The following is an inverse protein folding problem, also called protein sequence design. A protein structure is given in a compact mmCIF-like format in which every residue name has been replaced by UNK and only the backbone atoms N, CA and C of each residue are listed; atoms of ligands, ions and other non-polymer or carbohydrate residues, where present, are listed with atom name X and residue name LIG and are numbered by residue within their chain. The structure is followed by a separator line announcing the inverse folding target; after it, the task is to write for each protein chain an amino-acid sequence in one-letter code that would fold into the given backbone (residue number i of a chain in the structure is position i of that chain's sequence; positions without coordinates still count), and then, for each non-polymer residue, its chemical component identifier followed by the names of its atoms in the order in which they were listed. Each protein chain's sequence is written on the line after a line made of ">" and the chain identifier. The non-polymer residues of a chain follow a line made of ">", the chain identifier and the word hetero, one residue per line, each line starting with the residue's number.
data_IF_835807752451
#
_entry.id   IF_835807752451
#
_cell.length_a   1.000
_cell.length_b   1.000
_cell.length_c   1.000
_cell.angle_alpha   90.00
_cell.angle_beta   90.00
_cell.angle_gamma   90.00
#
_symmetry.space_group_name_H-M   'P 1'
#
loop_
_entity.id
_entity.type
_entity.pdbx_description
1 polymer ?
2 non-polymer ?
3 non-polymer ?
4 water ?
#
# COMPACT_ATOMS: atom_id res chain seq x y z
N UNK A 11 -26.20 -19.49 2.97
CA UNK A 11 -25.36 -18.28 2.82
C UNK A 11 -24.11 -18.40 1.94
N UNK A 12 -24.02 -17.64 0.84
CA UNK A 12 -23.00 -17.88 -0.21
C UNK A 12 -21.91 -16.83 -0.45
N UNK A 13 -20.69 -17.33 -0.67
CA UNK A 13 -19.48 -16.52 -0.78
C UNK A 13 -18.62 -16.98 -1.96
N UNK A 14 -18.27 -16.11 -2.91
CA UNK A 14 -17.20 -16.50 -3.84
C UNK A 14 -15.82 -15.98 -3.39
N UNK A 15 -14.83 -16.85 -3.50
CA UNK A 15 -13.52 -16.62 -2.93
C UNK A 15 -12.48 -16.65 -4.04
N UNK A 16 -12.12 -15.50 -4.60
CA UNK A 16 -11.12 -15.44 -5.63
C UNK A 16 -9.74 -15.65 -5.01
N UNK A 17 -9.10 -16.77 -5.32
CA UNK A 17 -7.83 -17.11 -4.70
C UNK A 17 -6.99 -18.11 -5.51
N UNK A 18 -5.75 -17.75 -5.80
CA UNK A 18 -4.87 -18.59 -6.62
C UNK A 18 -4.31 -19.81 -5.87
N UNK A 19 -3.79 -19.60 -4.67
CA UNK A 19 -3.22 -20.67 -3.85
C UNK A 19 -4.25 -21.76 -3.60
N UNK A 20 -4.00 -22.98 -4.07
CA UNK A 20 -4.98 -24.05 -3.91
C UNK A 20 -5.11 -24.44 -2.45
N UNK A 21 -4.02 -24.32 -1.70
CA UNK A 21 -4.02 -24.75 -0.31
C UNK A 21 -4.92 -23.88 0.57
N UNK A 22 -4.70 -22.56 0.58
CA UNK A 22 -5.55 -21.69 1.38
C UNK A 22 -6.99 -21.74 0.87
N UNK A 23 -7.17 -21.96 -0.43
CA UNK A 23 -8.49 -22.04 -0.99
C UNK A 23 -9.33 -23.15 -0.36
N UNK A 24 -8.68 -24.27 -0.06
CA UNK A 24 -9.36 -25.42 0.52
C UNK A 24 -9.65 -25.22 2.01
N UNK A 25 -8.65 -24.75 2.75
CA UNK A 25 -8.79 -24.54 4.17
C UNK A 25 -9.92 -23.57 4.47
N UNK A 26 -9.99 -22.49 3.72
CA UNK A 26 -11.07 -21.54 3.90
C UNK A 26 -12.42 -22.12 3.51
N UNK A 27 -12.47 -22.87 2.43
CA UNK A 27 -13.75 -23.44 1.99
C UNK A 27 -14.23 -24.50 2.97
N UNK A 28 -13.31 -25.30 3.50
CA UNK A 28 -13.64 -26.32 4.48
C UNK A 28 -14.10 -25.70 5.80
N UNK A 29 -13.32 -24.74 6.30
CA UNK A 29 -13.65 -24.06 7.56
C UNK A 29 -14.98 -23.30 7.51
N UNK A 30 -15.09 -22.31 6.64
CA UNK A 30 -16.34 -21.61 6.43
C UNK A 30 -17.50 -22.56 6.11
N UNK A 31 -17.16 -23.75 5.59
CA UNK A 31 -18.15 -24.77 5.30
C UNK A 31 -18.69 -25.37 6.58
N UNK A 32 -17.79 -25.82 7.45
CA UNK A 32 -18.17 -26.27 8.79
C UNK A 32 -19.11 -25.28 9.48
N UNK A 33 -19.08 -24.01 9.09
CA UNK A 33 -19.90 -22.98 9.71
C UNK A 33 -21.05 -22.49 8.85
N UNK A 34 -21.48 -23.34 7.93
CA UNK A 34 -22.73 -23.14 7.18
C UNK A 34 -22.71 -21.96 6.20
N UNK A 35 -21.57 -21.70 5.60
CA UNK A 35 -21.58 -20.84 4.42
C UNK A 35 -20.94 -21.54 3.21
N UNK A 36 -21.58 -21.36 2.05
CA UNK A 36 -21.26 -22.06 0.80
C UNK A 36 -20.17 -21.31 0.03
N UNK A 37 -18.95 -21.84 0.03
CA UNK A 37 -17.82 -21.12 -0.57
C UNK A 37 -17.44 -21.66 -1.95
N UNK A 38 -17.55 -20.80 -2.96
CA UNK A 38 -17.13 -21.11 -4.34
C UNK A 38 -15.76 -20.49 -4.61
N UNK A 39 -14.75 -21.30 -4.90
CA UNK A 39 -13.42 -20.73 -5.08
C UNK A 39 -12.93 -20.65 -6.54
N UNK A 40 -12.75 -19.43 -7.01
CA UNK A 40 -12.28 -19.19 -8.36
C UNK A 40 -10.82 -18.79 -8.33
N UNK A 41 -9.97 -19.55 -9.01
CA UNK A 41 -8.54 -19.23 -8.86
C UNK A 41 -7.95 -18.23 -9.86
N UNK A 42 -8.77 -17.59 -10.69
CA UNK A 42 -8.26 -16.61 -11.64
C UNK A 42 -8.99 -15.26 -11.55
N UNK A 43 -8.22 -14.18 -11.47
CA UNK A 43 -8.76 -12.83 -11.46
C UNK A 43 -9.66 -12.47 -12.63
N UNK A 44 -9.23 -12.82 -13.85
CA UNK A 44 -10.01 -12.49 -15.05
C UNK A 44 -11.29 -13.29 -15.19
N UNK A 45 -11.37 -14.41 -14.46
CA UNK A 45 -12.52 -15.27 -14.51
C UNK A 45 -13.61 -14.89 -13.50
N UNK A 46 -13.20 -14.36 -12.35
CA UNK A 46 -14.15 -13.76 -11.40
C UNK A 46 -14.83 -12.64 -12.14
N UNK A 47 -16.00 -12.24 -11.65
CA UNK A 47 -16.92 -11.30 -12.30
C UNK A 47 -17.89 -12.13 -13.09
N UNK A 48 -17.35 -13.07 -13.86
CA UNK A 48 -18.19 -14.01 -14.57
C UNK A 48 -18.70 -15.04 -13.55
N UNK A 49 -17.80 -15.55 -12.72
CA UNK A 49 -18.18 -16.44 -11.62
C UNK A 49 -19.09 -15.69 -10.65
N UNK A 50 -18.75 -14.44 -10.37
CA UNK A 50 -19.58 -13.65 -9.49
C UNK A 50 -20.94 -13.38 -10.11
N UNK A 51 -20.97 -13.01 -11.40
CA UNK A 51 -22.21 -12.71 -12.12
C UNK A 51 -23.18 -13.87 -12.01
N UNK A 52 -22.65 -15.06 -12.24
CA UNK A 52 -23.45 -16.28 -12.17
C UNK A 52 -23.85 -16.60 -10.73
N UNK A 53 -22.87 -16.94 -9.90
CA UNK A 53 -23.11 -17.42 -8.54
C UNK A 53 -23.94 -16.51 -7.64
N UNK A 54 -23.97 -15.23 -7.96
CA UNK A 54 -24.77 -14.25 -7.22
C UNK A 54 -24.58 -14.36 -5.71
N UNK A 55 -23.36 -14.14 -5.24
CA UNK A 55 -23.04 -14.45 -3.86
C UNK A 55 -23.48 -13.33 -2.95
N UNK A 56 -23.40 -13.57 -1.63
CA UNK A 56 -23.78 -12.61 -0.59
C UNK A 56 -22.61 -11.77 -0.15
N UNK A 57 -21.41 -12.34 -0.25
CA UNK A 57 -20.18 -11.61 0.08
C UNK A 57 -19.05 -12.09 -0.83
N UNK A 58 -18.11 -11.20 -1.13
CA UNK A 58 -17.00 -11.53 -2.01
C UNK A 58 -15.66 -11.44 -1.28
N UNK A 59 -14.92 -12.54 -1.23
CA UNK A 59 -13.61 -12.58 -0.60
C UNK A 59 -12.50 -12.51 -1.66
N UNK A 60 -11.73 -11.43 -1.70
CA UNK A 60 -10.69 -11.28 -2.72
C UNK A 60 -9.29 -11.48 -2.16
N UNK A 61 -8.51 -12.34 -2.83
CA UNK A 61 -7.06 -12.33 -2.69
C UNK A 61 -6.55 -11.12 -3.46
N UNK A 62 -5.33 -10.67 -3.22
CA UNK A 62 -4.81 -9.57 -4.02
C UNK A 62 -3.89 -10.02 -5.16
N UNK A 63 -2.82 -10.75 -4.83
CA UNK A 63 -1.95 -11.31 -5.85
C UNK A 63 -2.58 -12.53 -6.54
N UNK A 64 -3.27 -12.25 -7.64
CA UNK A 64 -3.94 -13.25 -8.47
C UNK A 64 -3.41 -13.20 -9.91
N UNK A 65 -3.51 -14.32 -10.66
CA UNK A 65 -3.22 -14.33 -12.09
C UNK A 65 -4.38 -13.75 -12.88
N UNK A 66 -4.09 -13.02 -13.95
CA UNK A 66 -5.14 -12.51 -14.81
C UNK A 66 -5.47 -11.08 -14.50
N UNK A 67 -5.86 -10.82 -13.27
CA UNK A 67 -6.32 -9.50 -12.85
C UNK A 67 -6.15 -9.40 -11.34
N UNK A 68 -5.47 -8.37 -10.85
CA UNK A 68 -5.17 -8.31 -9.43
C UNK A 68 -6.42 -8.02 -8.60
N UNK A 69 -6.41 -8.44 -7.34
CA UNK A 69 -7.58 -8.32 -6.49
C UNK A 69 -8.02 -6.89 -6.26
N UNK A 70 -7.09 -5.95 -6.34
CA UNK A 70 -7.44 -4.59 -6.02
C UNK A 70 -8.16 -3.90 -7.17
N UNK A 71 -7.70 -4.09 -8.41
CA UNK A 71 -8.43 -3.54 -9.55
C UNK A 71 -9.76 -4.25 -9.66
N UNK A 72 -9.76 -5.54 -9.36
CA UNK A 72 -10.97 -6.34 -9.41
C UNK A 72 -12.02 -5.79 -8.45
N UNK A 73 -11.54 -5.24 -7.34
CA UNK A 73 -12.40 -4.69 -6.30
C UNK A 73 -13.07 -3.39 -6.75
N UNK A 74 -12.31 -2.48 -7.36
CA UNK A 74 -12.88 -1.21 -7.79
C UNK A 74 -13.81 -1.38 -8.99
N UNK A 75 -13.66 -2.48 -9.72
CA UNK A 75 -14.53 -2.80 -10.86
C UNK A 75 -15.88 -3.34 -10.41
N UNK A 76 -15.88 -4.07 -9.31
CA UNK A 76 -17.11 -4.53 -8.71
C UNK A 76 -17.95 -3.37 -8.22
N UNK A 77 -17.30 -2.34 -7.70
CA UNK A 77 -18.02 -1.21 -7.10
C UNK A 77 -19.05 -0.58 -8.02
N UNK A 78 -18.67 -0.40 -9.28
CA UNK A 78 -19.61 0.13 -10.25
C UNK A 78 -20.86 -0.74 -10.32
N UNK A 79 -20.66 -2.05 -10.27
CA UNK A 79 -21.68 -3.00 -10.72
C UNK A 79 -22.16 -4.08 -9.75
N UNK A 80 -21.95 -3.90 -8.45
CA UNK A 80 -22.37 -4.91 -7.50
C UNK A 80 -22.29 -4.25 -6.15
N UNK A 81 -23.31 -4.42 -5.32
CA UNK A 81 -23.31 -3.61 -4.11
C UNK A 81 -23.39 -4.40 -2.81
N UNK A 82 -22.80 -5.59 -2.82
CA UNK A 82 -22.61 -6.33 -1.59
C UNK A 82 -21.29 -5.97 -0.91
N UNK A 83 -20.94 -6.69 0.16
CA UNK A 83 -19.67 -6.42 0.85
C UNK A 83 -18.50 -7.12 0.17
N UNK A 84 -17.39 -6.41 -0.01
CA UNK A 84 -16.18 -7.01 -0.57
C UNK A 84 -15.06 -6.98 0.46
N UNK A 85 -14.54 -8.14 0.79
CA UNK A 85 -13.51 -8.24 1.81
C UNK A 85 -12.20 -8.69 1.20
N UNK A 86 -11.16 -7.87 1.34
CA UNK A 86 -9.85 -8.29 0.89
C UNK A 86 -9.18 -9.20 1.91
N UNK A 87 -8.56 -10.27 1.45
CA UNK A 87 -7.82 -11.16 2.34
C UNK A 87 -6.50 -11.48 1.66
N UNK A 88 -5.39 -11.01 2.21
CA UNK A 88 -4.14 -11.06 1.48
C UNK A 88 -2.99 -11.29 2.40
N UNK A 89 -1.88 -11.76 1.84
CA UNK A 89 -0.67 -11.91 2.62
C UNK A 89 0.13 -10.62 2.64
N UNK A 90 -0.37 -9.62 1.90
CA UNK A 90 0.34 -8.35 1.67
C UNK A 90 0.23 -7.32 2.78
N UNK A 91 1.21 -7.27 3.66
CA UNK A 91 1.17 -6.39 4.82
C UNK A 91 1.57 -4.93 4.50
N UNK A 92 0.65 -4.18 3.90
CA UNK A 92 0.97 -2.84 3.41
C UNK A 92 -0.07 -1.79 3.82
N UNK A 93 0.38 -0.72 4.47
CA UNK A 93 -0.51 0.34 4.94
C UNK A 93 -1.18 1.07 3.79
N UNK A 94 -0.43 1.29 2.72
CA UNK A 94 -0.96 1.92 1.54
C UNK A 94 -2.07 1.10 0.92
N UNK A 95 -1.85 -0.21 0.68
CA UNK A 95 -2.90 -1.05 0.11
C UNK A 95 -4.18 -1.02 0.96
N UNK A 96 -4.02 -1.17 2.26
CA UNK A 96 -5.13 -1.20 3.21
C UNK A 96 -5.95 0.10 3.07
N UNK A 97 -5.28 1.23 3.22
CA UNK A 97 -5.90 2.53 3.17
C UNK A 97 -6.53 2.82 1.81
N UNK A 98 -5.90 2.28 0.77
CA UNK A 98 -6.34 2.52 -0.61
C UNK A 98 -7.59 1.73 -0.92
N UNK A 99 -7.67 0.52 -0.40
CA UNK A 99 -8.77 -0.35 -0.75
C UNK A 99 -10.00 -0.01 0.07
N UNK A 100 -9.81 0.54 1.26
CA UNK A 100 -10.96 1.05 2.00
C UNK A 100 -11.58 2.23 1.25
N UNK A 101 -10.74 2.99 0.55
CA UNK A 101 -11.20 4.16 -0.21
C UNK A 101 -11.73 3.82 -1.59
N UNK A 102 -11.37 2.64 -2.12
CA UNK A 102 -11.89 2.21 -3.41
C UNK A 102 -13.13 1.33 -3.25
N UNK A 103 -13.66 1.28 -2.03
CA UNK A 103 -14.93 0.62 -1.80
C UNK A 103 -14.86 -0.83 -1.33
N UNK A 104 -13.81 -1.20 -0.63
CA UNK A 104 -13.79 -2.49 0.04
C UNK A 104 -14.38 -2.29 1.42
N UNK A 105 -14.89 -3.37 2.02
CA UNK A 105 -15.51 -3.25 3.35
C UNK A 105 -14.55 -3.62 4.49
N UNK A 106 -13.43 -4.23 4.13
CA UNK A 106 -12.47 -4.70 5.11
C UNK A 106 -11.22 -5.17 4.38
N UNK A 107 -10.10 -5.21 5.08
CA UNK A 107 -8.84 -5.62 4.50
C UNK A 107 -8.15 -6.50 5.54
N UNK A 108 -8.09 -7.81 5.30
CA UNK A 108 -7.58 -8.73 6.33
C UNK A 108 -6.29 -9.48 5.96
N UNK A 109 -5.25 -9.39 6.80
CA UNK A 109 -4.03 -10.18 6.63
C UNK A 109 -4.35 -11.66 6.78
N UNK A 110 -3.75 -12.50 5.92
CA UNK A 110 -4.10 -13.94 5.84
C UNK A 110 -3.67 -14.63 7.09
N UNK A 111 -2.78 -13.92 7.78
CA UNK A 111 -2.23 -14.18 9.09
C UNK A 111 -3.24 -14.10 10.25
N UNK A 112 -4.41 -13.55 10.00
CA UNK A 112 -5.45 -13.48 11.01
C UNK A 112 -5.98 -14.87 11.28
N UNK A 113 -6.12 -15.21 12.58
CA UNK A 113 -6.71 -16.49 13.03
C UNK A 113 -8.11 -16.65 12.45
N UNK A 114 -8.47 -17.87 12.05
CA UNK A 114 -9.69 -18.11 11.26
C UNK A 114 -11.02 -17.84 12.00
N UNK A 115 -11.03 -17.96 13.32
CA UNK A 115 -12.26 -17.64 14.07
C UNK A 115 -12.52 -16.15 14.08
N UNK A 116 -11.46 -15.34 13.94
CA UNK A 116 -11.56 -13.89 13.84
C UNK A 116 -11.98 -13.49 12.44
N UNK A 117 -11.50 -14.20 11.43
CA UNK A 117 -11.95 -14.00 10.05
C UNK A 117 -13.45 -14.26 9.94
N UNK A 118 -13.91 -15.35 10.55
CA UNK A 118 -15.34 -15.68 10.56
C UNK A 118 -16.16 -14.62 11.28
N UNK A 119 -15.60 -14.08 12.35
CA UNK A 119 -16.31 -13.14 13.19
C UNK A 119 -16.62 -11.89 12.39
N UNK A 120 -15.67 -11.52 11.55
CA UNK A 120 -15.79 -10.34 10.70
C UNK A 120 -16.68 -10.57 9.47
N UNK A 121 -16.58 -11.74 8.87
CA UNK A 121 -17.42 -12.00 7.70
C UNK A 121 -18.87 -11.98 8.16
N UNK A 122 -19.10 -12.49 9.36
CA UNK A 122 -20.45 -12.59 9.89
C UNK A 122 -20.95 -11.17 10.14
N UNK A 123 -20.02 -10.29 10.49
CA UNK A 123 -20.36 -8.90 10.76
C UNK A 123 -20.89 -8.22 9.52
N UNK A 124 -20.26 -8.49 8.38
CA UNK A 124 -20.64 -7.84 7.13
C UNK A 124 -21.87 -8.49 6.51
N UNK A 125 -22.13 -9.74 6.84
CA UNK A 125 -23.36 -10.39 6.38
C UNK A 125 -24.58 -10.02 7.25
N UNK A 126 -24.51 -8.83 7.85
CA UNK A 126 -25.61 -8.19 8.56
C UNK A 126 -25.56 -6.69 8.27
N UNK A 127 -24.37 -6.13 8.45
CA UNK A 127 -24.07 -4.70 8.26
C UNK A 127 -24.23 -4.26 6.79
N UNK B 11 -16.38 16.49 11.48
CA UNK B 11 -17.12 15.45 12.20
C UNK B 11 -16.66 15.22 13.62
N UNK B 12 -17.59 14.76 14.47
CA UNK B 12 -17.37 14.74 15.92
C UNK B 12 -17.17 13.35 16.55
N UNK B 13 -16.08 13.20 17.27
CA UNK B 13 -15.68 11.93 17.83
C UNK B 13 -15.41 12.08 19.32
N UNK B 14 -16.14 11.34 20.15
CA UNK B 14 -15.78 11.22 21.56
C UNK B 14 -14.80 10.06 21.76
N UNK B 15 -13.68 10.30 22.42
CA UNK B 15 -12.64 9.30 22.49
C UNK B 15 -12.31 9.01 23.95
N UNK B 16 -12.93 7.97 24.48
CA UNK B 16 -12.80 7.61 25.90
C UNK B 16 -11.46 6.91 26.24
N UNK B 17 -10.49 7.65 26.74
CA UNK B 17 -9.17 7.08 27.02
C UNK B 17 -8.49 7.63 28.29
N UNK B 18 -8.03 6.72 29.15
CA UNK B 18 -7.32 7.11 30.37
C UNK B 18 -5.98 7.79 30.10
N UNK B 19 -4.95 7.01 29.74
CA UNK B 19 -3.62 7.53 29.39
C UNK B 19 -3.70 8.86 28.63
N UNK B 20 -3.32 9.95 29.30
CA UNK B 20 -3.59 11.27 28.74
C UNK B 20 -2.66 11.57 27.56
N UNK B 21 -1.51 10.91 27.52
CA UNK B 21 -0.58 11.12 26.44
C UNK B 21 -1.15 10.67 25.09
N UNK B 22 -1.47 9.38 24.97
CA UNK B 22 -2.10 8.88 23.76
C UNK B 22 -3.41 9.61 23.51
N UNK B 23 -4.07 10.02 24.57
CA UNK B 23 -5.35 10.68 24.41
C UNK B 23 -5.23 11.98 23.64
N UNK B 24 -4.14 12.71 23.87
CA UNK B 24 -3.94 14.00 23.19
C UNK B 24 -3.27 13.76 21.84
N UNK B 25 -2.28 12.87 21.82
CA UNK B 25 -1.61 12.49 20.57
C UNK B 25 -2.59 12.06 19.49
N UNK B 26 -3.48 11.11 19.79
CA UNK B 26 -4.53 10.72 18.85
C UNK B 26 -5.49 11.86 18.51
N UNK B 27 -5.85 12.68 19.49
CA UNK B 27 -6.81 13.76 19.27
C UNK B 27 -6.16 14.83 18.40
N UNK B 28 -4.82 14.92 18.52
CA UNK B 28 -4.00 15.80 17.68
C UNK B 28 -4.01 15.36 16.23
N UNK B 29 -3.62 14.10 15.99
CA UNK B 29 -3.61 13.53 14.64
C UNK B 29 -4.97 13.62 13.97
N UNK B 30 -5.98 13.10 14.63
CA UNK B 30 -7.33 13.16 14.12
C UNK B 30 -7.76 14.60 13.85
N UNK B 31 -7.05 15.53 14.46
CA UNK B 31 -7.30 16.96 14.30
C UNK B 31 -6.82 17.49 12.96
N UNK B 32 -5.51 17.33 12.70
CA UNK B 32 -4.93 17.70 11.41
C UNK B 32 -5.78 17.22 10.23
N UNK B 33 -6.51 16.13 10.41
CA UNK B 33 -7.30 15.58 9.32
C UNK B 33 -8.77 15.84 9.51
N UNK B 34 -9.11 16.99 10.06
CA UNK B 34 -10.49 17.45 10.08
C UNK B 34 -11.48 16.58 10.90
N UNK B 35 -11.15 16.34 12.17
CA UNK B 35 -12.08 15.67 13.08
C UNK B 35 -12.10 16.24 14.50
N UNK B 36 -13.31 16.50 15.00
CA UNK B 36 -13.49 17.15 16.30
C UNK B 36 -13.47 16.13 17.42
N UNK B 37 -12.39 16.12 18.20
CA UNK B 37 -12.19 15.05 19.17
C UNK B 37 -12.28 15.48 20.63
N UNK B 38 -13.37 15.06 21.27
CA UNK B 38 -13.64 15.31 22.69
C UNK B 38 -13.09 14.14 23.53
N UNK B 39 -11.93 14.30 24.16
CA UNK B 39 -11.34 13.17 24.90
C UNK B 39 -11.80 13.07 26.36
N UNK B 40 -12.30 11.90 26.75
CA UNK B 40 -12.82 11.61 28.09
C UNK B 40 -11.97 10.59 28.84
N UNK B 41 -11.43 10.93 30.01
CA UNK B 41 -10.57 9.88 30.59
C UNK B 41 -11.19 9.00 31.69
N UNK B 42 -12.52 9.04 31.86
CA UNK B 42 -13.24 8.16 32.80
C UNK B 42 -14.38 7.40 32.09
N UNK B 43 -14.47 6.09 32.35
CA UNK B 43 -15.59 5.32 31.85
C UNK B 43 -16.93 5.74 32.46
N UNK B 44 -16.88 6.17 33.72
CA UNK B 44 -18.05 6.65 34.46
C UNK B 44 -18.66 7.88 33.82
N UNK B 45 -17.81 8.75 33.28
CA UNK B 45 -18.23 10.02 32.73
C UNK B 45 -18.86 9.91 31.33
N UNK B 46 -18.27 9.06 30.48
CA UNK B 46 -18.91 8.76 29.21
C UNK B 46 -20.31 8.24 29.49
N UNK B 47 -21.15 8.26 28.46
CA UNK B 47 -22.60 8.04 28.53
C UNK B 47 -23.23 9.38 28.78
N UNK B 48 -22.59 10.18 29.63
CA UNK B 48 -23.01 11.54 29.87
C UNK B 48 -22.44 12.44 28.77
N UNK B 49 -21.10 12.50 28.72
CA UNK B 49 -20.39 13.23 27.69
C UNK B 49 -20.92 12.83 26.32
N UNK B 50 -21.11 11.54 26.13
CA UNK B 50 -21.62 11.03 24.86
C UNK B 50 -23.05 11.44 24.62
N UNK B 51 -23.79 11.70 25.69
CA UNK B 51 -25.17 12.15 25.55
C UNK B 51 -25.20 13.64 25.24
N UNK B 52 -24.23 14.36 25.80
CA UNK B 52 -24.13 15.81 25.61
C UNK B 52 -23.59 16.16 24.22
N UNK B 53 -22.35 15.75 23.95
CA UNK B 53 -21.62 16.06 22.71
C UNK B 53 -22.31 15.56 21.46
N UNK B 54 -23.17 14.55 21.64
CA UNK B 54 -23.94 13.94 20.57
C UNK B 54 -23.12 13.63 19.32
N UNK B 55 -22.00 12.89 19.49
CA UNK B 55 -21.05 12.69 18.39
C UNK B 55 -21.59 11.73 17.35
N UNK B 56 -20.99 11.68 16.16
CA UNK B 56 -21.39 10.76 15.10
C UNK B 56 -20.55 9.46 15.05
N UNK B 57 -19.46 9.42 15.82
CA UNK B 57 -18.74 8.17 16.07
C UNK B 57 -18.07 8.17 17.44
N UNK B 58 -17.98 6.98 18.04
CA UNK B 58 -17.53 6.82 19.41
C UNK B 58 -16.35 5.83 19.49
N UNK B 59 -15.25 6.25 20.08
CA UNK B 59 -13.99 5.53 19.98
C UNK B 59 -13.48 5.07 21.37
N UNK B 60 -13.78 3.83 21.76
CA UNK B 60 -13.54 3.35 23.12
C UNK B 60 -12.21 2.69 23.37
N UNK B 61 -11.58 3.04 24.49
CA UNK B 61 -10.44 2.29 25.01
C UNK B 61 -11.06 1.14 25.80
N UNK B 62 -10.25 0.16 26.21
CA UNK B 62 -10.75 -1.00 26.95
C UNK B 62 -10.47 -0.86 28.45
N UNK B 63 -9.18 -0.82 28.79
CA UNK B 63 -8.72 -0.65 30.16
C UNK B 63 -8.91 0.79 30.66
N UNK B 64 -10.15 1.13 31.02
CA UNK B 64 -10.49 2.42 31.61
C UNK B 64 -10.48 2.38 33.16
N UNK B 65 -10.45 3.55 33.82
CA UNK B 65 -10.67 3.57 35.26
C UNK B 65 -12.16 3.75 35.56
N UNK B 66 -12.60 3.23 36.71
CA UNK B 66 -14.00 3.20 37.03
C UNK B 66 -14.69 2.09 36.24
N UNK B 67 -15.46 2.48 35.22
CA UNK B 67 -16.09 1.52 34.31
C UNK B 67 -15.12 1.15 33.18
N UNK B 68 -15.39 0.08 32.45
CA UNK B 68 -14.46 -0.36 31.39
C UNK B 68 -15.06 -0.35 29.98
N UNK B 69 -14.18 -0.50 28.99
CA UNK B 69 -14.52 -0.26 27.60
C UNK B 69 -15.61 -1.14 27.05
N UNK B 70 -15.51 -2.43 27.35
CA UNK B 70 -16.40 -3.41 26.75
C UNK B 70 -17.81 -3.35 27.33
N UNK B 71 -17.91 -3.15 28.64
CA UNK B 71 -19.19 -2.96 29.33
C UNK B 71 -19.82 -1.69 28.83
N UNK B 72 -18.99 -0.66 28.72
CA UNK B 72 -19.39 0.64 28.18
C UNK B 72 -19.98 0.49 26.78
N UNK B 73 -19.39 -0.41 26.00
CA UNK B 73 -19.84 -0.68 24.64
C UNK B 73 -21.23 -1.32 24.62
N UNK B 74 -21.41 -2.31 25.50
CA UNK B 74 -22.66 -3.08 25.57
C UNK B 74 -23.84 -2.17 25.90
N UNK B 75 -23.64 -1.28 26.86
CA UNK B 75 -24.67 -0.33 27.30
C UNK B 75 -25.03 0.66 26.17
N UNK B 76 -23.99 1.29 25.63
CA UNK B 76 -24.14 2.26 24.56
C UNK B 76 -24.84 1.70 23.34
N UNK B 77 -24.90 0.37 23.23
CA UNK B 77 -25.50 -0.26 22.07
C UNK B 77 -27.00 -0.11 22.07
N UNK B 78 -27.59 -0.10 23.27
CA UNK B 78 -29.03 0.02 23.39
C UNK B 78 -29.46 1.45 23.13
N UNK B 79 -28.91 2.36 23.92
CA UNK B 79 -29.36 3.74 23.95
C UNK B 79 -29.06 4.53 22.66
N UNK B 80 -28.14 4.02 21.84
CA UNK B 80 -27.77 4.73 20.60
C UNK B 80 -27.24 3.79 19.51
N UNK B 81 -27.61 4.06 18.27
CA UNK B 81 -27.33 3.13 17.17
C UNK B 81 -26.38 3.65 16.09
N UNK B 82 -25.20 4.12 16.49
CA UNK B 82 -24.16 4.50 15.53
C UNK B 82 -22.81 3.84 15.80
N UNK B 83 -21.86 3.97 14.86
CA UNK B 83 -20.55 3.31 14.92
C UNK B 83 -19.82 3.43 16.25
N UNK B 84 -19.62 2.32 16.96
CA UNK B 84 -18.73 2.29 18.12
C UNK B 84 -17.48 1.50 17.75
N UNK B 85 -16.31 2.08 17.99
CA UNK B 85 -15.06 1.46 17.58
C UNK B 85 -14.16 1.26 18.79
N UNK B 86 -13.69 0.05 19.01
CA UNK B 86 -12.81 -0.19 20.15
C UNK B 86 -11.37 0.01 19.73
N UNK B 87 -10.48 0.21 20.70
CA UNK B 87 -9.12 0.58 20.39
C UNK B 87 -8.27 0.45 21.64
N UNK B 88 -7.42 -0.56 21.67
CA UNK B 88 -6.85 -1.01 22.92
C UNK B 88 -5.51 -1.61 22.69
N UNK B 89 -4.71 -1.70 23.75
CA UNK B 89 -3.47 -2.45 23.67
C UNK B 89 -3.70 -3.96 23.76
N UNK B 90 -4.91 -4.37 24.15
CA UNK B 90 -5.18 -5.80 24.43
C UNK B 90 -5.33 -6.67 23.19
N UNK B 91 -4.26 -7.36 22.85
CA UNK B 91 -4.24 -8.22 21.67
C UNK B 91 -4.85 -9.58 21.99
N UNK B 92 -6.17 -9.65 22.02
CA UNK B 92 -6.86 -10.88 22.41
C UNK B 92 -7.90 -11.29 21.37
N UNK B 93 -7.66 -12.41 20.70
CA UNK B 93 -8.59 -12.90 19.70
C UNK B 93 -9.99 -13.04 20.29
N UNK B 94 -10.05 -13.45 21.55
CA UNK B 94 -11.34 -13.64 22.23
C UNK B 94 -12.09 -12.32 22.41
N UNK B 95 -11.43 -11.31 22.96
CA UNK B 95 -12.00 -9.96 23.06
C UNK B 95 -12.52 -9.44 21.73
N UNK B 96 -11.67 -9.54 20.69
CA UNK B 96 -12.01 -9.13 19.33
C UNK B 96 -13.30 -9.79 18.89
N UNK B 97 -13.37 -11.11 19.04
CA UNK B 97 -14.53 -11.85 18.54
C UNK B 97 -15.79 -11.52 19.35
N UNK B 98 -15.60 -11.23 20.64
CA UNK B 98 -16.73 -10.90 21.51
C UNK B 98 -17.25 -9.48 21.31
N UNK B 99 -16.35 -8.51 21.09
CA UNK B 99 -16.72 -7.14 20.77
C UNK B 99 -17.64 -7.09 19.58
N UNK B 100 -17.30 -7.83 18.53
CA UNK B 100 -18.10 -7.81 17.33
C UNK B 100 -19.45 -8.46 17.59
N UNK B 101 -19.47 -9.43 18.50
CA UNK B 101 -20.70 -10.15 18.88
C UNK B 101 -21.65 -9.23 19.63
N UNK B 102 -21.08 -8.33 20.43
CA UNK B 102 -21.86 -7.40 21.24
C UNK B 102 -22.27 -6.09 20.56
N UNK B 103 -21.78 -5.83 19.35
CA UNK B 103 -22.25 -4.70 18.59
C UNK B 103 -21.22 -3.63 18.27
N UNK B 104 -19.96 -3.86 18.63
CA UNK B 104 -18.90 -2.95 18.21
C UNK B 104 -18.82 -2.98 16.69
N UNK B 105 -18.39 -1.89 16.06
CA UNK B 105 -18.27 -1.85 14.61
C UNK B 105 -16.88 -2.22 14.14
N UNK B 106 -15.88 -2.07 15.02
CA UNK B 106 -14.53 -2.49 14.72
C UNK B 106 -13.77 -2.73 16.03
N UNK B 107 -12.67 -3.47 15.97
CA UNK B 107 -11.80 -3.66 17.11
C UNK B 107 -10.37 -3.41 16.61
N UNK B 108 -9.71 -2.37 17.09
CA UNK B 108 -8.41 -2.00 16.54
C UNK B 108 -7.26 -1.99 17.56
N UNK B 109 -6.17 -2.68 17.25
CA UNK B 109 -5.00 -2.65 18.11
C UNK B 109 -4.35 -1.27 18.09
N UNK B 110 -3.78 -0.82 19.21
CA UNK B 110 -3.25 0.54 19.30
C UNK B 110 -1.99 0.68 18.46
N UNK B 111 -1.38 -0.46 18.14
CA UNK B 111 -0.18 -0.54 17.30
C UNK B 111 -0.42 -0.31 15.81
N UNK B 112 -1.70 -0.24 15.44
CA UNK B 112 -2.09 0.20 14.11
C UNK B 112 -1.57 1.61 13.81
N UNK B 113 -0.87 1.75 12.68
CA UNK B 113 -0.47 3.02 12.08
C UNK B 113 -1.64 3.97 12.02
N UNK B 114 -1.44 5.22 12.45
CA UNK B 114 -2.49 6.24 12.58
C UNK B 114 -3.22 6.46 11.26
N UNK B 115 -2.49 6.40 10.16
CA UNK B 115 -3.07 6.65 8.84
C UNK B 115 -4.15 5.62 8.50
N UNK B 116 -3.99 4.41 9.06
CA UNK B 116 -4.92 3.30 8.88
C UNK B 116 -6.07 3.41 9.87
N UNK B 117 -5.77 3.89 11.09
CA UNK B 117 -6.82 4.19 12.05
C UNK B 117 -7.72 5.28 11.48
N UNK B 118 -7.15 6.24 10.77
CA UNK B 118 -7.95 7.28 10.15
C UNK B 118 -8.82 6.70 9.05
N UNK B 119 -8.26 5.77 8.29
CA UNK B 119 -8.93 5.24 7.11
C UNK B 119 -10.16 4.41 7.46
N UNK B 120 -10.10 3.74 8.62
CA UNK B 120 -11.20 2.93 9.10
C UNK B 120 -12.26 3.79 9.76
N UNK B 121 -11.84 4.81 10.49
CA UNK B 121 -12.80 5.73 11.08
C UNK B 121 -13.59 6.34 9.94
N UNK B 122 -12.92 6.71 8.86
CA UNK B 122 -13.62 7.29 7.74
C UNK B 122 -14.56 6.27 7.14
N UNK B 123 -14.15 5.02 7.18
CA UNK B 123 -14.97 3.94 6.61
C UNK B 123 -16.29 3.84 7.33
N UNK B 124 -16.26 4.00 8.65
CA UNK B 124 -17.45 3.84 9.46
C UNK B 124 -18.35 5.07 9.45
N UNK B 125 -17.75 6.26 9.36
CA UNK B 125 -18.51 7.48 9.18
C UNK B 125 -19.08 7.60 7.75
N UNK B 126 -19.55 6.48 7.18
CA UNK B 126 -20.19 6.51 5.87
C UNK B 126 -21.52 5.75 5.95
N UNK B 127 -21.85 5.28 7.14
CA UNK B 127 -23.16 4.65 7.41
C UNK B 127 -23.88 5.32 8.59
N UNK C 11 28.66 -8.63 -14.89
CA UNK C 11 27.65 -9.19 -13.98
C UNK C 11 26.35 -9.71 -14.63
N UNK C 12 25.52 -10.38 -13.83
CA UNK C 12 24.58 -11.41 -14.34
C UNK C 12 23.10 -11.28 -13.91
N UNK C 13 22.22 -11.60 -14.84
CA UNK C 13 20.80 -11.33 -14.74
C UNK C 13 20.02 -12.56 -15.22
N UNK C 14 19.03 -13.04 -14.48
CA UNK C 14 18.05 -13.94 -15.11
C UNK C 14 16.81 -13.13 -15.47
N UNK C 15 16.19 -13.47 -16.60
CA UNK C 15 15.13 -12.66 -17.15
C UNK C 15 13.96 -13.58 -17.49
N UNK C 16 13.01 -13.71 -16.57
CA UNK C 16 11.84 -14.57 -16.80
C UNK C 16 10.88 -13.97 -17.83
N UNK C 17 10.80 -14.57 -19.01
CA UNK C 17 10.03 -13.99 -20.12
C UNK C 17 9.50 -15.07 -21.07
N UNK C 18 8.20 -15.07 -21.32
CA UNK C 18 7.60 -16.13 -22.12
C UNK C 18 7.78 -15.97 -23.63
N UNK C 19 7.59 -14.76 -24.13
CA UNK C 19 7.82 -14.47 -25.54
C UNK C 19 9.28 -14.69 -25.95
N UNK C 20 9.51 -15.56 -26.93
CA UNK C 20 10.87 -15.96 -27.27
C UNK C 20 11.63 -14.83 -27.94
N UNK C 21 10.92 -14.06 -28.75
CA UNK C 21 11.58 -13.02 -29.51
C UNK C 21 12.16 -11.97 -28.58
N UNK C 22 11.31 -11.30 -27.78
CA UNK C 22 11.78 -10.18 -26.96
C UNK C 22 12.73 -10.69 -25.90
N UNK C 23 12.61 -11.96 -25.56
CA UNK C 23 13.56 -12.58 -24.67
C UNK C 23 14.97 -12.48 -25.21
N UNK C 24 15.14 -12.70 -26.50
CA UNK C 24 16.48 -12.73 -27.08
C UNK C 24 16.92 -11.36 -27.60
N UNK C 25 15.96 -10.56 -28.02
CA UNK C 25 16.24 -9.20 -28.41
C UNK C 25 16.86 -8.45 -27.22
N UNK C 26 16.35 -8.71 -26.03
CA UNK C 26 16.80 -8.05 -24.81
C UNK C 26 18.12 -8.60 -24.31
N UNK C 27 18.26 -9.92 -24.34
CA UNK C 27 19.50 -10.57 -23.95
C UNK C 27 20.65 -10.10 -24.87
N UNK C 28 20.32 -9.90 -26.15
CA UNK C 28 21.26 -9.36 -27.13
C UNK C 28 21.75 -7.98 -26.74
N UNK C 29 20.82 -7.06 -26.52
CA UNK C 29 21.17 -5.70 -26.13
C UNK C 29 22.00 -5.59 -24.85
N UNK C 30 21.56 -6.26 -23.80
CA UNK C 30 22.30 -6.23 -22.53
C UNK C 30 23.65 -6.93 -22.71
N UNK C 31 23.72 -7.82 -23.70
CA UNK C 31 24.94 -8.52 -24.04
C UNK C 31 26.04 -7.57 -24.51
N UNK C 32 25.73 -6.77 -25.53
CA UNK C 32 26.64 -5.74 -26.01
C UNK C 32 27.20 -4.88 -24.86
N UNK C 33 26.46 -4.82 -23.75
CA UNK C 33 26.88 -3.99 -22.64
C UNK C 33 27.36 -4.76 -21.41
N UNK C 34 27.92 -5.94 -21.63
CA UNK C 34 28.63 -6.67 -20.57
C UNK C 34 27.71 -7.15 -19.46
N UNK C 35 26.48 -7.50 -19.82
CA UNK C 35 25.53 -8.07 -18.88
C UNK C 35 25.06 -9.45 -19.30
N UNK C 36 25.54 -10.48 -18.60
CA UNK C 36 25.22 -11.85 -18.96
C UNK C 36 23.77 -12.14 -18.57
N UNK C 37 22.93 -12.51 -19.54
CA UNK C 37 21.49 -12.68 -19.32
C UNK C 37 21.00 -14.10 -19.56
N UNK C 38 20.36 -14.70 -18.54
CA UNK C 38 19.79 -16.04 -18.63
C UNK C 38 18.28 -15.94 -18.79
N UNK C 39 17.76 -16.22 -19.98
CA UNK C 39 16.33 -15.99 -20.20
C UNK C 39 15.46 -17.24 -20.03
N UNK C 40 14.71 -17.28 -18.93
CA UNK C 40 13.79 -18.37 -18.54
C UNK C 40 12.37 -18.14 -19.04
N UNK C 41 11.79 -19.12 -19.77
CA UNK C 41 10.48 -18.88 -20.37
C UNK C 41 9.24 -19.16 -19.49
N UNK C 42 9.40 -19.76 -18.30
CA UNK C 42 8.23 -20.18 -17.52
C UNK C 42 8.26 -19.73 -16.07
N UNK C 43 7.16 -19.20 -15.57
CA UNK C 43 7.08 -18.73 -14.20
C UNK C 43 7.28 -19.81 -13.15
N UNK C 44 6.76 -21.00 -13.42
CA UNK C 44 6.93 -22.12 -12.51
C UNK C 44 8.36 -22.66 -12.50
N UNK C 45 9.15 -22.27 -13.49
CA UNK C 45 10.51 -22.76 -13.64
C UNK C 45 11.56 -21.84 -12.96
N UNK C 46 11.33 -20.52 -13.01
CA UNK C 46 12.11 -19.57 -12.19
C UNK C 46 11.97 -19.98 -10.72
N UNK C 47 12.77 -19.34 -9.89
CA UNK C 47 12.96 -19.71 -8.46
C UNK C 47 13.98 -20.81 -8.40
N UNK C 48 13.74 -21.87 -9.16
CA UNK C 48 14.71 -22.94 -9.30
C UNK C 48 15.86 -22.46 -10.17
N UNK C 49 15.52 -21.82 -11.29
CA UNK C 49 16.54 -21.22 -12.14
C UNK C 49 17.31 -20.15 -11.37
N UNK C 50 16.60 -19.34 -10.59
CA UNK C 50 17.24 -18.27 -9.83
C UNK C 50 18.05 -18.82 -8.67
N UNK C 51 17.64 -19.95 -8.11
CA UNK C 51 18.39 -20.52 -6.99
C UNK C 51 19.74 -21.04 -7.47
N UNK C 52 19.72 -21.66 -8.65
CA UNK C 52 20.93 -22.14 -9.30
C UNK C 52 21.83 -20.97 -9.75
N UNK C 53 21.29 -20.09 -10.58
CA UNK C 53 22.04 -18.99 -11.19
C UNK C 53 22.61 -17.97 -10.25
N UNK C 54 21.98 -17.81 -9.09
CA UNK C 54 22.38 -16.81 -8.11
C UNK C 54 22.74 -15.44 -8.75
N UNK C 55 21.81 -14.86 -9.51
CA UNK C 55 22.09 -13.66 -10.30
C UNK C 55 22.18 -12.44 -9.42
N UNK C 56 22.49 -11.28 -10.03
CA UNK C 56 22.69 -10.02 -9.31
C UNK C 56 21.42 -9.20 -9.32
N UNK C 57 20.55 -9.51 -10.29
CA UNK C 57 19.29 -8.83 -10.45
C UNK C 57 18.33 -9.70 -11.26
N UNK C 58 17.04 -9.64 -10.93
CA UNK C 58 16.03 -10.44 -11.63
C UNK C 58 15.08 -9.52 -12.41
N UNK C 59 14.80 -9.90 -13.66
CA UNK C 59 13.86 -9.17 -14.49
C UNK C 59 12.57 -9.99 -14.72
N UNK C 60 11.43 -9.52 -14.20
CA UNK C 60 10.19 -10.30 -14.29
C UNK C 60 9.20 -9.81 -15.35
N UNK C 61 8.39 -10.72 -15.88
CA UNK C 61 7.55 -10.38 -17.02
C UNK C 61 6.05 -10.23 -16.72
N UNK C 62 5.58 -10.69 -15.57
CA UNK C 62 4.12 -10.69 -15.28
C UNK C 62 3.35 -11.75 -16.08
N UNK C 63 2.88 -11.44 -17.28
CA UNK C 63 2.17 -12.44 -18.05
C UNK C 63 3.08 -13.60 -18.50
N UNK C 64 3.09 -14.63 -17.65
CA UNK C 64 3.92 -15.83 -17.77
C UNK C 64 3.09 -17.08 -17.57
N UNK C 65 3.53 -18.21 -18.16
CA UNK C 65 2.87 -19.51 -17.97
C UNK C 65 3.30 -20.21 -16.70
N UNK C 66 2.38 -20.89 -16.04
CA UNK C 66 2.73 -21.72 -14.89
C UNK C 66 2.67 -21.01 -13.56
N UNK C 67 3.04 -19.73 -13.57
CA UNK C 67 2.92 -18.86 -12.40
C UNK C 67 3.10 -17.43 -12.86
N UNK C 68 2.20 -16.55 -12.46
CA UNK C 68 2.23 -15.17 -12.95
C UNK C 68 3.31 -14.35 -12.26
N UNK C 69 3.83 -13.34 -12.94
CA UNK C 69 5.04 -12.67 -12.51
C UNK C 69 4.90 -11.90 -11.24
N UNK C 70 3.68 -11.46 -10.95
CA UNK C 70 3.45 -10.66 -9.76
C UNK C 70 3.44 -11.55 -8.53
N UNK C 71 2.91 -12.75 -8.65
CA UNK C 71 2.98 -13.69 -7.55
C UNK C 71 4.43 -14.10 -7.39
N UNK C 72 5.09 -14.34 -8.51
CA UNK C 72 6.49 -14.76 -8.52
C UNK C 72 7.37 -13.74 -7.81
N UNK C 73 6.99 -12.47 -7.88
CA UNK C 73 7.76 -11.42 -7.24
C UNK C 73 7.64 -11.51 -5.74
N UNK C 74 6.42 -11.70 -5.25
CA UNK C 74 6.14 -11.83 -3.82
C UNK C 74 6.91 -13.01 -3.24
N UNK C 75 6.88 -14.12 -3.96
CA UNK C 75 7.49 -15.36 -3.51
C UNK C 75 9.01 -15.23 -3.41
N UNK C 76 9.64 -14.72 -4.46
CA UNK C 76 11.08 -14.47 -4.46
C UNK C 76 11.50 -13.54 -3.33
N UNK C 77 10.70 -12.49 -3.10
CA UNK C 77 11.03 -11.47 -2.12
C UNK C 77 11.38 -12.05 -0.76
N UNK C 78 10.84 -13.23 -0.46
CA UNK C 78 11.04 -13.84 0.83
C UNK C 78 12.16 -14.86 0.88
N UNK C 79 12.62 -15.29 -0.29
CA UNK C 79 13.71 -16.26 -0.35
C UNK C 79 14.97 -15.71 -1.07
N UNK C 80 14.98 -14.42 -1.42
CA UNK C 80 16.09 -13.84 -2.20
C UNK C 80 16.37 -12.34 -1.93
N UNK C 81 17.64 -11.97 -2.09
CA UNK C 81 18.13 -10.71 -1.57
C UNK C 81 18.01 -9.51 -2.50
N UNK C 82 18.38 -9.71 -3.77
CA UNK C 82 18.63 -8.59 -4.67
C UNK C 82 17.47 -7.77 -5.22
N UNK C 83 17.75 -6.94 -6.21
CA UNK C 83 16.69 -6.16 -6.84
C UNK C 83 15.87 -6.93 -7.87
N UNK C 84 14.55 -6.89 -7.74
CA UNK C 84 13.61 -7.51 -8.66
C UNK C 84 12.97 -6.38 -9.46
N UNK C 85 13.08 -6.44 -10.77
CA UNK C 85 12.59 -5.35 -11.63
C UNK C 85 11.54 -5.89 -12.59
N UNK C 86 10.32 -5.40 -12.50
CA UNK C 86 9.30 -5.90 -13.41
C UNK C 86 9.36 -5.17 -14.73
N UNK C 87 9.15 -5.91 -15.81
CA UNK C 87 9.18 -5.35 -17.16
C UNK C 87 8.03 -5.99 -17.93
N UNK C 88 7.04 -5.19 -18.29
CA UNK C 88 5.76 -5.73 -18.77
C UNK C 88 5.06 -4.82 -19.76
N UNK C 89 4.20 -5.40 -20.60
CA UNK C 89 3.31 -4.60 -21.47
C UNK C 89 2.12 -4.02 -20.71
N UNK C 90 1.93 -4.46 -19.47
CA UNK C 90 0.79 -4.04 -18.66
C UNK C 90 0.97 -2.62 -18.13
N UNK C 91 0.27 -1.69 -18.76
CA UNK C 91 0.33 -0.31 -18.32
C UNK C 91 -0.77 -0.10 -17.28
N UNK C 92 -0.49 -0.52 -16.05
CA UNK C 92 -1.49 -0.47 -14.99
C UNK C 92 -0.97 0.23 -13.73
N UNK C 93 -1.50 1.42 -13.43
CA UNK C 93 -1.07 2.14 -12.23
C UNK C 93 -1.13 1.28 -10.98
N UNK C 94 -2.18 0.48 -10.87
CA UNK C 94 -2.37 -0.37 -9.71
C UNK C 94 -1.27 -1.42 -9.56
N UNK C 95 -0.96 -2.14 -10.64
CA UNK C 95 0.15 -3.08 -10.65
C UNK C 95 1.46 -2.42 -10.23
N UNK C 96 1.69 -1.20 -10.73
CA UNK C 96 2.88 -0.44 -10.41
C UNK C 96 2.93 -0.15 -8.92
N UNK C 97 1.81 0.25 -8.34
CA UNK C 97 1.75 0.52 -6.91
C UNK C 97 1.94 -0.77 -6.11
N UNK C 98 1.26 -1.84 -6.51
CA UNK C 98 1.33 -3.11 -5.79
C UNK C 98 2.74 -3.65 -5.72
N UNK C 99 3.43 -3.61 -6.84
CA UNK C 99 4.74 -4.20 -6.93
C UNK C 99 5.73 -3.43 -6.07
N UNK C 100 5.71 -2.11 -6.13
CA UNK C 100 6.61 -1.32 -5.28
C UNK C 100 6.32 -1.56 -3.80
N UNK C 101 5.04 -1.77 -3.45
CA UNK C 101 4.66 -1.95 -2.07
C UNK C 101 5.07 -3.32 -1.57
N UNK C 102 5.23 -4.28 -2.47
CA UNK C 102 5.67 -5.62 -2.07
C UNK C 102 7.19 -5.84 -2.21
N UNK C 103 7.92 -4.76 -2.47
CA UNK C 103 9.38 -4.81 -2.43
C UNK C 103 10.13 -4.95 -3.75
N UNK C 104 9.41 -4.87 -4.86
CA UNK C 104 10.08 -4.79 -6.15
C UNK C 104 10.84 -3.48 -6.21
N UNK C 105 11.83 -3.41 -7.09
CA UNK C 105 12.69 -2.23 -7.16
C UNK C 105 12.26 -1.25 -8.27
N UNK C 106 11.48 -1.72 -9.21
CA UNK C 106 11.08 -0.88 -10.32
C UNK C 106 9.95 -1.54 -11.09
N UNK C 107 9.25 -0.77 -11.90
CA UNK C 107 8.22 -1.31 -12.73
C UNK C 107 8.36 -0.58 -14.04
N UNK C 108 8.82 -1.29 -15.07
CA UNK C 108 9.15 -0.65 -16.33
C UNK C 108 8.26 -1.16 -17.46
N UNK C 109 7.73 -0.23 -18.25
CA UNK C 109 6.88 -0.58 -19.37
C UNK C 109 7.75 -1.04 -20.51
N UNK C 110 7.27 -2.05 -21.23
CA UNK C 110 8.05 -2.68 -22.29
C UNK C 110 8.35 -1.70 -23.44
N UNK C 111 7.59 -0.62 -23.51
CA UNK C 111 7.77 0.39 -24.55
C UNK C 111 8.84 1.43 -24.21
N UNK C 112 9.64 1.15 -23.19
CA UNK C 112 10.77 2.02 -22.88
C UNK C 112 11.88 1.75 -23.88
N UNK C 113 12.59 2.82 -24.29
CA UNK C 113 13.85 2.72 -25.04
C UNK C 113 14.86 1.82 -24.33
N UNK C 114 15.49 0.87 -25.06
CA UNK C 114 16.51 -0.02 -24.48
C UNK C 114 17.62 0.70 -23.75
N UNK C 115 18.05 1.86 -24.26
CA UNK C 115 19.08 2.63 -23.58
C UNK C 115 18.65 3.06 -22.18
N UNK C 116 17.35 3.32 -22.01
CA UNK C 116 16.80 3.70 -20.71
C UNK C 116 16.64 2.49 -19.79
N UNK C 117 16.25 1.34 -20.36
CA UNK C 117 16.19 0.10 -19.59
C UNK C 117 17.56 -0.18 -18.98
N UNK C 118 18.61 -0.04 -19.80
CA UNK C 118 19.96 -0.25 -19.32
C UNK C 118 20.32 0.69 -18.17
N UNK C 119 20.00 1.97 -18.31
CA UNK C 119 20.39 2.96 -17.32
C UNK C 119 19.78 2.68 -15.95
N UNK C 120 18.53 2.22 -15.97
CA UNK C 120 17.78 1.83 -14.78
C UNK C 120 18.33 0.56 -14.13
N UNK C 121 18.62 -0.44 -14.97
CA UNK C 121 19.19 -1.67 -14.49
C UNK C 121 20.52 -1.42 -13.78
N UNK C 122 21.35 -0.56 -14.37
CA UNK C 122 22.63 -0.26 -13.76
C UNK C 122 22.44 0.51 -12.47
N UNK C 123 21.37 1.29 -12.40
CA UNK C 123 21.03 2.01 -11.19
C UNK C 123 20.78 1.10 -10.00
N UNK C 124 20.11 -0.02 -10.25
CA UNK C 124 19.70 -0.92 -9.17
C UNK C 124 20.83 -1.82 -8.76
N UNK C 125 21.77 -2.02 -9.67
CA UNK C 125 22.95 -2.78 -9.36
C UNK C 125 23.84 -1.98 -8.39
N UNK C 126 23.84 -0.65 -8.52
CA UNK C 126 24.53 0.23 -7.58
C UNK C 126 23.87 0.26 -6.19
N UNK C 127 22.71 -0.36 -6.05
CA UNK C 127 21.89 -0.31 -4.82
C UNK C 127 21.35 1.08 -4.55
N UNK D 11 8.66 12.23 9.19
CA UNK D 11 9.40 12.05 7.93
C UNK D 11 9.55 13.31 7.09
N UNK D 12 10.78 13.71 6.78
CA UNK D 12 11.08 15.09 6.29
C UNK D 12 11.69 15.21 4.90
N UNK D 13 11.06 16.02 4.05
CA UNK D 13 11.48 16.19 2.65
C UNK D 13 11.74 17.65 2.30
N UNK D 14 12.91 18.00 1.74
CA UNK D 14 13.01 19.31 1.09
C UNK D 14 12.82 19.18 -0.42
N UNK D 15 12.09 20.13 -0.97
CA UNK D 15 11.63 20.05 -2.34
C UNK D 15 12.09 21.32 -3.06
N UNK D 16 13.15 21.21 -3.86
CA UNK D 16 13.66 22.38 -4.56
C UNK D 16 12.81 22.63 -5.81
N UNK D 17 12.07 23.74 -5.84
CA UNK D 17 11.10 24.02 -6.91
C UNK D 17 10.84 25.49 -7.19
N UNK D 18 10.95 25.87 -8.45
CA UNK D 18 10.79 27.27 -8.84
C UNK D 18 9.36 27.73 -9.13
N UNK D 19 8.42 26.82 -9.37
CA UNK D 19 7.04 27.21 -9.62
C UNK D 19 6.26 27.23 -8.32
N UNK D 20 5.81 28.43 -7.88
CA UNK D 20 5.17 28.60 -6.59
C UNK D 20 4.01 27.66 -6.41
N UNK D 21 3.16 27.58 -7.42
CA UNK D 21 1.96 26.77 -7.24
C UNK D 21 2.14 25.25 -7.25
N UNK D 22 3.06 24.69 -8.02
CA UNK D 22 3.29 23.25 -7.94
C UNK D 22 3.98 22.94 -6.62
N UNK D 23 4.75 23.90 -6.15
CA UNK D 23 5.40 23.76 -4.86
C UNK D 23 4.35 23.56 -3.81
N UNK D 24 3.33 24.42 -3.77
CA UNK D 24 2.34 24.26 -2.72
C UNK D 24 1.48 23.01 -2.93
N UNK D 25 1.17 22.69 -4.18
CA UNK D 25 0.39 21.49 -4.50
C UNK D 25 0.99 20.22 -3.89
N UNK D 26 2.30 20.07 -4.04
CA UNK D 26 2.96 18.87 -3.60
C UNK D 26 3.21 18.87 -2.09
N UNK D 27 3.61 20.01 -1.55
CA UNK D 27 3.80 20.13 -0.12
C UNK D 27 2.48 19.83 0.58
N UNK D 28 1.39 20.38 0.05
CA UNK D 28 0.04 20.17 0.59
C UNK D 28 -0.34 18.71 0.53
N UNK D 29 0.05 18.05 -0.54
CA UNK D 29 -0.38 16.69 -0.78
C UNK D 29 0.39 15.71 0.07
N UNK D 30 1.72 15.77 -0.02
CA UNK D 30 2.57 14.93 0.79
C UNK D 30 2.31 15.23 2.25
N UNK D 31 1.75 16.41 2.49
CA UNK D 31 1.37 16.86 3.80
C UNK D 31 0.28 16.01 4.40
N UNK D 32 -0.78 15.74 3.63
CA UNK D 32 -1.82 14.87 4.12
C UNK D 32 -1.34 13.41 4.32
N UNK D 33 -0.09 13.13 3.99
CA UNK D 33 0.46 11.80 4.21
C UNK D 33 1.60 11.84 5.20
N UNK D 34 1.48 12.80 6.13
CA UNK D 34 2.33 12.88 7.29
C UNK D 34 3.80 12.89 6.88
N UNK D 35 4.07 13.61 5.80
CA UNK D 35 5.43 13.99 5.43
C UNK D 35 5.53 15.50 5.61
N UNK D 36 6.70 15.95 6.04
CA UNK D 36 6.98 17.37 6.27
C UNK D 36 7.75 17.90 5.09
N UNK D 37 7.20 18.89 4.39
CA UNK D 37 7.85 19.32 3.15
C UNK D 37 8.35 20.75 3.22
N UNK D 38 9.67 20.95 3.24
CA UNK D 38 10.25 22.29 3.14
C UNK D 38 10.52 22.62 1.67
N UNK D 39 10.05 23.76 1.18
CA UNK D 39 10.21 24.03 -0.24
C UNK D 39 11.08 25.26 -0.50
N UNK D 40 12.15 25.06 -1.25
CA UNK D 40 13.07 26.13 -1.64
C UNK D 40 12.94 26.39 -3.12
N UNK D 41 12.72 27.66 -3.50
CA UNK D 41 12.63 28.03 -4.92
C UNK D 41 13.96 28.23 -5.68
N UNK D 42 15.12 28.23 -5.04
CA UNK D 42 16.38 28.52 -5.74
C UNK D 42 17.44 27.41 -5.65
N UNK D 43 18.11 27.13 -6.77
CA UNK D 43 19.21 26.18 -6.78
C UNK D 43 20.41 26.60 -5.93
N UNK D 44 20.70 27.91 -5.88
CA UNK D 44 21.77 28.45 -5.05
C UNK D 44 21.53 28.00 -3.62
N UNK D 45 20.34 28.35 -3.12
CA UNK D 45 20.03 28.21 -1.72
C UNK D 45 19.82 26.77 -1.22
N UNK D 46 19.43 25.83 -2.08
CA UNK D 46 19.42 24.43 -1.67
C UNK D 46 20.86 24.14 -1.41
N UNK D 47 21.12 23.21 -0.50
CA UNK D 47 22.44 22.92 0.12
C UNK D 47 22.46 23.65 1.44
N UNK D 48 22.49 24.97 1.41
CA UNK D 48 22.34 25.75 2.62
C UNK D 48 21.07 25.31 3.36
N UNK D 49 20.04 24.95 2.61
CA UNK D 49 18.77 24.57 3.21
C UNK D 49 18.77 23.10 3.50
N UNK D 50 19.40 22.31 2.64
CA UNK D 50 19.43 20.87 2.88
C UNK D 50 20.33 20.54 4.07
N UNK D 51 21.41 21.31 4.26
CA UNK D 51 22.27 21.15 5.43
C UNK D 51 21.52 21.56 6.68
N UNK D 52 20.83 22.68 6.62
CA UNK D 52 20.02 23.14 7.75
C UNK D 52 18.96 22.13 8.17
N UNK D 53 18.18 21.63 7.21
CA UNK D 53 16.99 20.84 7.51
C UNK D 53 17.27 19.37 7.74
N UNK D 54 18.42 18.88 7.26
CA UNK D 54 18.82 17.48 7.39
C UNK D 54 17.68 16.53 7.01
N UNK D 55 17.18 16.65 5.77
CA UNK D 55 15.95 15.95 5.42
C UNK D 55 16.23 14.49 5.10
N UNK D 56 15.19 13.66 5.17
CA UNK D 56 15.28 12.23 4.86
C UNK D 56 15.33 11.97 3.34
N UNK D 57 14.70 12.85 2.57
CA UNK D 57 14.70 12.74 1.11
C UNK D 57 14.75 14.12 0.43
N UNK D 58 15.41 14.20 -0.72
CA UNK D 58 15.48 15.46 -1.44
C UNK D 58 14.82 15.29 -2.79
N UNK D 59 13.73 16.02 -3.00
CA UNK D 59 12.99 16.06 -4.26
C UNK D 59 13.48 17.23 -5.10
N UNK D 60 14.03 16.97 -6.28
CA UNK D 60 14.60 18.05 -7.09
C UNK D 60 13.82 18.35 -8.35
N UNK D 61 13.41 19.60 -8.50
CA UNK D 61 13.00 20.08 -9.81
C UNK D 61 14.27 20.22 -10.66
N UNK D 62 14.14 20.18 -11.98
CA UNK D 62 15.32 20.29 -12.83
C UNK D 62 15.59 21.72 -13.27
N UNK D 63 14.68 22.33 -14.00
CA UNK D 63 14.84 23.72 -14.39
C UNK D 63 14.56 24.66 -13.22
N UNK D 64 15.64 25.15 -12.60
CA UNK D 64 15.61 26.10 -11.49
C UNK D 64 16.50 27.31 -11.78
N UNK D 65 16.24 28.44 -11.11
CA UNK D 65 17.13 29.61 -11.16
C UNK D 65 18.38 29.45 -10.29
N UNK D 66 19.51 30.00 -10.72
CA UNK D 66 20.77 29.85 -10.01
C UNK D 66 21.52 28.59 -10.43
N UNK D 67 21.58 27.61 -9.54
CA UNK D 67 22.13 26.29 -9.89
C UNK D 67 21.01 25.43 -10.43
N UNK D 68 21.24 24.72 -11.54
CA UNK D 68 20.18 23.90 -12.14
C UNK D 68 19.97 22.58 -11.40
N UNK D 69 18.93 21.85 -11.80
CA UNK D 69 18.53 20.65 -11.10
C UNK D 69 19.60 19.58 -10.99
N UNK D 70 20.14 19.14 -12.12
CA UNK D 70 21.03 18.00 -12.08
C UNK D 70 22.47 18.38 -11.77
N UNK D 71 22.82 19.65 -11.93
CA UNK D 71 24.10 20.12 -11.42
C UNK D 71 24.02 20.06 -9.90
N UNK D 72 22.93 20.59 -9.37
CA UNK D 72 22.67 20.56 -7.94
C UNK D 72 22.62 19.12 -7.42
N UNK D 73 22.35 18.16 -8.30
CA UNK D 73 22.24 16.75 -7.91
C UNK D 73 23.60 16.11 -7.72
N UNK D 74 24.49 16.32 -8.69
CA UNK D 74 25.86 15.82 -8.60
C UNK D 74 26.55 16.41 -7.37
N UNK D 75 26.46 17.73 -7.19
CA UNK D 75 27.07 18.39 -6.05
C UNK D 75 26.51 17.88 -4.72
N UNK D 76 25.32 17.30 -4.78
CA UNK D 76 24.65 16.83 -3.58
C UNK D 76 25.14 15.42 -3.28
N UNK D 77 25.28 14.62 -4.34
CA UNK D 77 25.78 13.25 -4.25
C UNK D 77 27.14 13.27 -3.58
N UNK D 78 27.89 14.34 -3.86
CA UNK D 78 29.22 14.53 -3.36
C UNK D 78 29.30 14.32 -1.87
N UNK D 79 28.46 15.03 -1.13
CA UNK D 79 28.52 14.90 0.32
C UNK D 79 27.29 14.28 0.94
N UNK D 80 26.49 13.52 0.18
CA UNK D 80 25.31 12.88 0.77
C UNK D 80 24.92 11.54 0.18
N UNK D 81 24.43 10.66 1.05
CA UNK D 81 24.15 9.28 0.67
C UNK D 81 22.67 8.94 0.47
N UNK D 82 21.79 9.89 0.83
CA UNK D 82 20.36 9.64 0.85
C UNK D 82 19.70 9.68 -0.51
N UNK D 83 18.40 9.41 -0.56
CA UNK D 83 17.66 9.42 -1.82
C UNK D 83 17.48 10.82 -2.42
N UNK D 84 17.92 11.01 -3.67
CA UNK D 84 17.69 12.25 -4.39
C UNK D 84 16.81 11.96 -5.59
N UNK D 85 15.55 12.39 -5.53
CA UNK D 85 14.56 12.08 -6.55
C UNK D 85 14.23 13.29 -7.41
N UNK D 86 14.55 13.22 -8.69
CA UNK D 86 14.19 14.30 -9.62
C UNK D 86 12.73 14.25 -10.02
N UNK D 87 12.11 15.41 -10.16
CA UNK D 87 10.69 15.50 -10.47
C UNK D 87 10.49 16.66 -11.43
N UNK D 88 10.46 16.35 -12.71
CA UNK D 88 10.56 17.39 -13.73
C UNK D 88 9.38 17.33 -14.67
N UNK D 89 9.21 18.38 -15.45
CA UNK D 89 8.26 18.34 -16.55
C UNK D 89 8.93 17.93 -17.89
N UNK D 90 10.27 17.86 -17.91
CA UNK D 90 11.01 17.50 -19.12
C UNK D 90 10.80 16.04 -19.49
N UNK D 91 10.12 15.80 -20.59
CA UNK D 91 9.91 14.43 -21.01
C UNK D 91 10.93 14.06 -22.06
N UNK D 92 12.08 13.55 -21.62
CA UNK D 92 13.08 13.14 -22.57
C UNK D 92 13.98 12.03 -22.03
N UNK D 93 14.00 10.91 -22.75
CA UNK D 93 14.76 9.73 -22.38
C UNK D 93 16.21 10.06 -22.13
N UNK D 94 16.75 10.95 -22.94
CA UNK D 94 18.15 11.32 -22.79
C UNK D 94 18.41 11.98 -21.44
N UNK D 95 17.59 12.97 -21.10
CA UNK D 95 17.70 13.67 -19.83
C UNK D 95 17.59 12.72 -18.64
N UNK D 96 16.75 11.70 -18.80
CA UNK D 96 16.49 10.70 -17.78
C UNK D 96 17.73 9.85 -17.55
N UNK D 97 18.32 9.35 -18.64
CA UNK D 97 19.57 8.61 -18.58
C UNK D 97 20.73 9.44 -18.01
N UNK D 98 20.85 10.66 -18.51
CA UNK D 98 21.87 11.62 -18.13
C UNK D 98 21.90 11.90 -16.64
N UNK D 99 20.73 11.95 -16.05
CA UNK D 99 20.65 12.40 -14.68
C UNK D 99 20.67 11.20 -13.77
N UNK D 100 20.57 10.00 -14.33
CA UNK D 100 20.82 8.81 -13.51
C UNK D 100 22.32 8.64 -13.35
N UNK D 101 23.05 9.03 -14.39
CA UNK D 101 24.50 8.95 -14.39
C UNK D 101 25.10 10.11 -13.61
N UNK D 102 24.26 11.05 -13.20
CA UNK D 102 24.68 12.11 -12.29
C UNK D 102 24.32 11.76 -10.84
N UNK D 103 24.02 10.50 -10.59
CA UNK D 103 23.78 10.01 -9.24
C UNK D 103 22.42 10.28 -8.62
N UNK D 104 21.39 10.35 -9.45
CA UNK D 104 20.04 10.50 -8.91
C UNK D 104 19.49 9.12 -8.56
N UNK D 105 18.55 9.08 -7.63
CA UNK D 105 18.02 7.83 -7.13
C UNK D 105 16.80 7.41 -7.91
N UNK D 106 16.22 8.36 -8.67
CA UNK D 106 14.99 8.13 -9.44
C UNK D 106 14.70 9.40 -10.24
N UNK D 107 13.90 9.26 -11.30
CA UNK D 107 13.54 10.37 -12.20
C UNK D 107 12.05 10.23 -12.49
N UNK D 108 11.25 11.15 -11.96
CA UNK D 108 9.80 11.01 -12.05
C UNK D 108 9.20 12.17 -12.80
N UNK D 109 8.38 11.88 -13.79
CA UNK D 109 7.69 12.90 -14.58
C UNK D 109 6.58 13.55 -13.78
N UNK D 110 6.40 14.87 -13.94
CA UNK D 110 5.40 15.61 -13.15
C UNK D 110 3.97 15.21 -13.48
N UNK D 111 3.78 14.60 -14.64
CA UNK D 111 2.48 14.09 -15.03
C UNK D 111 2.24 12.66 -14.55
N UNK D 112 3.00 12.23 -13.56
CA UNK D 112 2.74 10.95 -12.96
C UNK D 112 1.56 11.11 -12.03
N UNK D 113 0.62 10.14 -12.04
CA UNK D 113 -0.48 10.05 -11.08
C UNK D 113 0.01 10.20 -9.64
N UNK D 114 -0.73 10.92 -8.81
CA UNK D 114 -0.31 11.18 -7.42
C UNK D 114 -0.06 9.88 -6.67
N UNK D 115 -0.96 8.92 -6.86
CA UNK D 115 -0.90 7.65 -6.13
C UNK D 115 0.39 6.89 -6.38
N UNK D 116 0.93 7.04 -7.60
CA UNK D 116 2.19 6.44 -7.99
C UNK D 116 3.39 7.20 -7.43
N UNK D 117 3.36 8.53 -7.50
CA UNK D 117 4.44 9.35 -6.94
C UNK D 117 4.63 9.07 -5.46
N UNK D 118 3.52 8.88 -4.75
CA UNK D 118 3.56 8.54 -3.33
C UNK D 118 4.24 7.20 -3.09
N UNK D 119 3.77 6.19 -3.81
CA UNK D 119 4.35 4.86 -3.69
C UNK D 119 5.85 4.83 -3.97
N UNK D 120 6.32 5.67 -4.89
CA UNK D 120 7.76 5.75 -5.13
C UNK D 120 8.49 6.43 -3.99
N UNK D 121 8.01 7.57 -3.52
CA UNK D 121 8.65 8.22 -2.39
C UNK D 121 8.69 7.28 -1.18
N UNK D 122 7.63 6.49 -0.98
CA UNK D 122 7.58 5.58 0.14
C UNK D 122 8.65 4.50 0.02
N UNK D 123 8.83 4.01 -1.21
CA UNK D 123 9.89 3.05 -1.50
C UNK D 123 11.26 3.59 -1.08
N UNK D 124 11.63 4.73 -1.65
CA UNK D 124 12.90 5.38 -1.34
C UNK D 124 13.12 5.72 0.12
N UNK D 125 12.04 5.99 0.85
CA UNK D 125 12.17 6.25 2.27
C UNK D 125 12.28 4.97 3.10
N UNK D 126 12.74 3.88 2.50
CA UNK D 126 13.17 2.70 3.27
C UNK D 126 14.63 2.34 2.90
N UNK D 127 15.55 2.69 3.80
CA UNK D 127 17.00 2.54 3.59
C UNK D 127 17.82 2.92 4.84
#
# INVERSE_FOLDING_TARGET
>A
MHHHHHHAMGNKIVFVEDDPEVGTLIAAYLGKHDMDVVVEPRGDRAEEVIAREKPDLVLLDIMLPGKDGMTLCRDLRGQWQGPIVLLTSLDSDMNHILSLEMGASDYILKTTPPAVLLARLRLHLRQH
>B
MHHHHHHAMGNKIVFVEDDPEVGTLIAAYLGKHDMDVVVEPRGDRAEEVIAREKPDLVLLDIMLPGKDGMTLCRDLRGQWQGPIVLLTSLDSDMNHILSLEMGASDYILKTTPPAVLLARLRLHLRQH
>C
MHHHHHHAMGNKIVFVEDDPEVGTLIAAYLGKHDMDVVVEPRGDRAEEVIAREKPDLVLLDIMLPGKDGMTLCRDLRGQWQGPIVLLTSLDSDMNHILSLEMGASDYILKTTPPAVLLARLRLHLRQH
>D
MHHHHHHAMGNKIVFVEDDPEVGTLIAAYLGKHDMDVVVEPRGDRAEEVIAREKPDLVLLDIMLPGKDGMTLCRDLRGQWQGPIVLLTSLDSDMNHILSLEMGASDYILKTTPPAVLLARLRLHLRQH
#
